data_IF_911077396816
#
_entry.id   IF_911077396816
#
_cell.length_a   1.000
_cell.length_b   1.000
_cell.length_c   1.000
_cell.angle_alpha   90.00
_cell.angle_beta   90.00
_cell.angle_gamma   90.00
#
_symmetry.space_group_name_H-M   'P 1'
#
loop_
_entity.id
_entity.type
_entity.pdbx_description
1 polymer ?
#
# COMPACT_ATOMS: atom_id res chain seq x y z
N UNK A 1 -0.19 -16.22 7.81
CA UNK A 1 -1.36 -15.56 8.22
C UNK A 1 -2.08 -15.00 6.93
N UNK A 2 -3.79 -14.89 6.98
CA UNK A 2 -4.16 -13.98 5.95
C UNK A 2 -4.08 -12.92 5.82
N UNK A 3 -3.74 -12.00 5.03
CA UNK A 3 -3.76 -11.00 4.51
C UNK A 3 -4.76 -10.17 4.04
N UNK A 4 -5.60 -9.62 5.08
CA UNK A 4 -7.13 -8.29 5.02
C UNK A 4 -6.55 -7.38 4.38
N UNK A 5 -7.34 -6.71 3.72
CA UNK A 5 -7.50 -4.70 3.90
C UNK A 5 -8.76 -5.09 3.13
N UNK A 6 -9.51 -3.59 3.19
CA UNK A 6 -10.78 -2.75 3.06
C UNK A 6 -10.57 -2.80 1.46
N UNK A 7 -9.38 -3.02 0.30
CA UNK A 7 -9.74 -3.54 -0.89
C UNK A 7 -10.88 -4.05 -1.63
N UNK A 8 -10.71 -5.46 -0.79
CA UNK A 8 -12.07 -6.79 -1.02
C UNK A 8 -13.55 -5.65 -1.08
N UNK A 9 -13.62 -4.56 -0.05
CA UNK A 9 -14.77 -4.09 0.30
C UNK A 9 -15.06 -3.21 -0.59
N UNK A 10 -14.60 -2.27 -1.44
CA UNK A 10 -14.27 -1.42 -2.68
C UNK A 10 -14.91 -2.27 -4.05
N UNK A 11 -14.29 -2.94 -3.67
CA UNK A 11 -14.51 -4.45 -5.39
C UNK A 11 -15.82 -4.55 -5.36
N UNK A 12 -16.20 -4.99 -4.23
CA UNK A 12 -17.32 -6.20 -3.86
C UNK A 12 -18.87 -5.35 -3.46
N UNK A 13 -18.33 -3.96 -2.84
CA UNK A 13 -19.96 -3.47 -2.43
C UNK A 13 -20.30 -2.23 -3.38
N UNK A 14 -18.75 -1.54 -3.91
CA UNK A 14 -18.92 -0.12 -4.71
C UNK A 14 -18.41 -0.84 -6.33
N UNK A 15 -18.16 -1.74 -6.45
CA UNK A 15 -17.81 -1.69 -7.54
C UNK A 15 -16.17 -1.45 -8.39
N UNK A 16 -15.69 -0.81 -7.85
CA UNK A 16 -14.28 -0.04 -7.90
C UNK A 16 -13.01 -0.99 -8.21
N UNK A 17 -12.57 -1.06 -9.55
CA UNK A 17 -10.83 -1.68 -9.65
C UNK A 17 -10.30 -0.97 -8.64
N UNK A 18 -9.56 -1.90 -7.56
CA UNK A 18 -8.84 -1.91 -6.32
C UNK A 18 -7.32 -2.04 -6.65
N UNK A 19 -6.57 -1.71 -6.08
CA UNK A 19 -5.09 -1.98 -6.01
C UNK A 19 -4.53 -1.82 -4.26
N UNK A 20 -4.15 -2.22 -3.76
CA UNK A 20 -3.06 -2.11 -2.86
C UNK A 20 -1.82 -1.77 -2.66
N UNK A 21 -1.04 -0.67 -2.49
CA UNK A 21 0.19 -0.18 -2.72
C UNK A 21 0.88 0.28 -1.05
N UNK A 22 1.57 -0.10 -0.76
CA UNK A 22 2.61 0.80 0.07
C UNK A 22 3.78 0.48 0.25
N UNK A 23 4.85 1.47 1.17
CA UNK A 23 6.33 0.67 1.52
C UNK A 23 6.30 -0.21 2.79
N UNK A 24 7.33 -0.56 3.14
CA UNK A 24 7.05 -1.90 4.12
C UNK A 24 7.07 -3.45 3.41
N UNK A 25 6.95 -4.22 4.79
CA UNK A 25 6.98 -5.66 4.14
C UNK A 25 6.23 -6.41 4.98
N UNK A 26 4.79 -6.98 4.68
CA UNK A 26 3.96 -7.91 5.45
C UNK A 26 4.25 -8.57 6.80
N UNK A 27 5.55 -8.94 6.66
CA UNK A 27 6.12 -10.09 7.53
C UNK A 27 6.77 -9.17 8.88
N UNK A 28 7.12 -8.21 8.50
CA UNK A 28 7.65 -7.17 9.66
C UNK A 28 6.23 -6.55 10.05
N UNK A 29 5.26 -6.65 9.42
CA UNK A 29 3.89 -6.19 9.98
C UNK A 29 3.31 -6.99 11.84
N UNK A 30 2.85 -5.86 13.06
CA UNK A 30 2.77 -6.69 14.22
C UNK A 30 3.66 -7.74 14.59
N UNK A 31 4.83 -7.04 14.54
CA UNK A 31 6.15 -7.64 15.43
C UNK A 31 6.15 -6.74 16.25
N UNK A 32 7.12 -7.05 17.30
CA UNK A 32 8.35 -6.12 17.82
C UNK A 32 8.81 -5.29 16.97
N UNK A 33 9.40 -4.51 17.52
CA UNK A 33 10.21 -3.32 16.84
C UNK A 33 10.11 -3.17 14.96
N UNK A 34 9.07 -2.95 14.77
CA UNK A 34 8.42 -3.21 13.18
C UNK A 34 8.85 -1.65 12.85
N UNK A 35 9.44 -2.35 11.72
CA UNK A 35 10.09 -0.95 11.08
C UNK A 35 9.99 -0.66 9.54
N UNK A 36 10.33 -0.04 8.91
CA UNK A 36 10.13 0.65 7.43
C UNK A 36 11.32 1.11 7.42
N UNK A 37 11.92 0.43 5.86
CA UNK A 37 13.56 1.10 5.39
C UNK A 37 13.42 2.65 4.95
N UNK A 38 13.95 3.70 5.05
CA UNK A 38 13.86 5.24 4.74
C UNK A 38 13.74 5.13 3.14
N UNK A 39 14.55 3.77 2.26
CA UNK A 39 14.60 3.66 0.79
C UNK A 39 13.23 3.16 0.67
N UNK A 40 12.72 2.97 1.33
CA UNK A 40 11.10 1.75 0.81
C UNK A 40 9.94 2.95 0.61
N UNK A 41 10.22 4.05 1.96
CA UNK A 41 8.91 5.36 1.93
C UNK A 41 9.80 6.28 0.94
N UNK A 42 10.76 6.51 0.22
CA UNK A 42 11.45 7.54 -0.65
C UNK A 42 10.53 7.12 -1.65
N UNK A 43 11.10 5.57 -2.01
CA UNK A 43 10.32 5.19 -3.53
C UNK A 43 9.09 5.45 -3.23
N UNK A 44 7.94 4.82 -2.38
CA UNK A 44 7.01 5.17 -2.18
C UNK A 44 6.17 6.56 -2.82
N UNK A 45 7.10 7.56 -1.90
CA UNK A 45 6.94 9.03 -2.46
C UNK A 45 6.92 9.08 -4.01
N UNK A 46 7.59 8.70 -4.19
CA UNK A 46 7.96 8.73 -5.55
C UNK A 46 7.11 7.97 -6.62
N UNK A 47 6.65 7.18 -6.34
CA UNK A 47 5.54 6.60 -6.85
C UNK A 47 4.27 7.32 -7.21
N UNK A 48 3.76 7.37 -5.65
CA UNK A 48 2.32 8.28 -5.51
C UNK A 48 2.58 9.77 -6.38
N UNK A 49 3.75 10.58 -6.60
CA UNK A 49 4.12 11.34 -7.30
C UNK A 49 4.10 10.85 -8.49
N UNK A 50 4.56 10.00 -9.09
CA UNK A 50 4.14 9.54 -10.22
C UNK A 50 2.58 9.57 -11.04
N UNK A 51 2.13 8.87 -9.94
CA UNK A 51 0.69 8.78 -9.99
C UNK A 51 0.13 9.75 -10.57
N UNK A 52 0.11 10.71 -9.46
CA UNK A 52 -0.24 12.59 -9.14
C UNK A 52 -0.21 12.69 -11.02
N UNK A 53 1.16 12.76 -11.49
CA UNK A 53 1.67 13.25 -12.67
C UNK A 53 0.74 13.22 -13.72
N UNK A 54 0.44 11.81 -13.26
CA UNK A 54 -0.46 10.81 -14.62
C UNK A 54 -1.81 11.26 -14.93
N UNK A 55 -2.19 11.02 -13.32
CA UNK A 55 -3.67 11.16 -13.50
C UNK A 55 -4.34 12.67 -13.09
N UNK A 56 -3.56 13.72 -13.52
CA UNK A 56 -3.68 15.15 -13.15
C UNK A 56 -4.11 15.23 -14.97
#
# INVERSE_FOLDING_TARGET
VAFGTEAGLFETQAGIPTVICGPGYIDQAHKPDEFVALEQIARCEQFIRSLFERCS
#
